data_IF_420987798927
#
_entry.id   IF_420987798927
#
_cell.length_a   1.000
_cell.length_b   1.000
_cell.length_c   1.000
_cell.angle_alpha   90.00
_cell.angle_beta   90.00
_cell.angle_gamma   90.00
#
_symmetry.space_group_name_H-M   'P 1'
#
loop_
_entity.id
_entity.type
_entity.pdbx_description
1 polymer ?
#
# COMPACT_ATOMS: atom_id res chain seq x y z
N UNK A 1 -43.12 28.21 67.21
CA UNK A 1 -42.09 27.84 67.12
C UNK A 1 -41.52 26.34 66.12
N UNK A 2 -42.70 25.95 66.34
CA UNK A 2 -41.84 24.67 65.36
C UNK A 2 -41.87 24.98 63.67
N UNK A 3 -42.37 26.00 63.19
CA UNK A 3 -41.99 26.42 61.85
C UNK A 3 -40.86 26.69 61.28
N UNK A 4 -40.26 27.33 61.94
CA UNK A 4 -38.80 27.68 61.62
C UNK A 4 -38.07 26.95 61.80
N UNK A 5 -37.90 25.75 62.90
CA UNK A 5 -37.06 24.48 62.60
C UNK A 5 -37.28 23.70 61.63
N UNK A 6 -38.52 23.34 60.69
CA UNK A 6 -38.43 22.84 59.63
C UNK A 6 -38.23 23.40 58.42
N UNK A 7 -38.04 24.51 57.91
CA UNK A 7 -37.86 25.83 57.25
C UNK A 7 -36.26 25.66 57.08
N UNK A 8 -35.82 25.75 58.18
CA UNK A 8 -34.09 25.85 58.50
C UNK A 8 -34.10 23.87 58.03
N UNK A 9 -34.05 23.37 58.63
CA UNK A 9 -34.00 21.48 58.01
C UNK A 9 -34.31 21.40 56.81
N UNK A 10 -35.35 21.84 56.24
CA UNK A 10 -35.61 21.73 54.68
C UNK A 10 -34.71 22.69 53.97
N UNK A 11 -34.43 23.46 54.30
CA UNK A 11 -33.33 24.80 53.66
C UNK A 11 -32.02 23.74 53.58
N UNK A 12 -31.39 23.25 54.21
CA UNK A 12 -30.13 22.64 54.78
C UNK A 12 -30.21 21.25 53.91
N UNK A 13 -31.45 20.34 53.93
CA UNK A 13 -31.33 19.42 53.01
C UNK A 13 -31.44 19.03 51.96
N UNK A 14 -31.97 20.68 51.88
CA UNK A 14 -32.24 20.85 50.10
C UNK A 14 -30.84 21.43 49.48
N UNK A 15 -30.25 22.34 49.88
CA UNK A 15 -28.59 22.57 49.16
C UNK A 15 -27.58 21.55 49.50
N UNK A 16 -27.92 21.04 50.74
CA UNK A 16 -26.80 19.35 50.89
C UNK A 16 -26.88 18.26 49.65
N UNK A 17 -28.07 17.84 49.97
CA UNK A 17 -28.72 16.57 48.70
C UNK A 17 -28.69 17.50 47.51
N UNK A 18 -29.03 18.35 46.91
CA UNK A 18 -29.16 19.08 45.97
C UNK A 18 -27.37 19.40 45.20
N UNK A 19 -26.29 19.86 46.07
CA UNK A 19 -25.06 20.08 45.79
C UNK A 19 -24.10 18.46 45.89
N UNK A 20 -25.12 17.91 46.28
CA UNK A 20 -24.35 15.89 45.99
C UNK A 20 -24.73 15.62 45.10
N UNK A 21 -26.24 15.76 44.59
CA UNK A 21 -26.86 15.48 43.69
C UNK A 21 -26.06 16.14 42.18
N UNK A 22 -26.05 17.21 42.49
CA UNK A 22 -25.59 18.03 41.04
C UNK A 22 -23.92 17.77 40.85
N UNK A 23 -23.13 17.68 41.47
CA UNK A 23 -21.81 17.29 41.38
C UNK A 23 -21.64 16.09 41.18
N UNK A 24 -22.37 14.79 41.45
CA UNK A 24 -22.07 13.52 41.26
C UNK A 24 -22.60 13.41 39.77
N UNK A 25 -23.83 13.89 39.48
CA UNK A 25 -24.50 13.99 38.22
C UNK A 25 -23.68 14.48 37.10
N UNK A 26 -22.75 15.77 37.25
CA UNK A 26 -21.36 16.82 36.36
C UNK A 26 -20.67 15.66 36.57
N UNK A 27 -20.01 15.65 37.36
CA UNK A 27 -18.95 14.57 37.72
C UNK A 27 -19.01 13.69 36.66
N UNK A 28 -19.60 12.48 37.31
CA UNK A 28 -20.08 11.22 36.38
C UNK A 28 -20.15 11.88 35.02
N UNK A 29 -20.40 12.99 34.56
CA UNK A 29 -21.25 12.87 33.36
C UNK A 29 -20.11 13.63 32.39
N UNK A 30 -19.45 14.30 32.78
CA UNK A 30 -18.16 14.80 32.46
C UNK A 30 -17.30 14.04 32.40
N UNK A 31 -16.58 13.34 33.12
CA UNK A 31 -15.51 12.05 33.57
C UNK A 31 -15.83 10.62 32.34
N UNK A 32 -17.73 10.35 32.53
CA UNK A 32 -17.58 9.43 31.41
C UNK A 32 -17.58 10.22 29.52
N UNK A 33 -18.49 11.15 29.50
CA UNK A 33 -18.50 12.17 28.24
C UNK A 33 -16.91 12.19 27.79
N UNK A 34 -15.86 12.67 28.45
CA UNK A 34 -14.69 13.19 28.64
C UNK A 34 -13.92 11.83 27.82
N UNK A 35 -13.98 11.03 28.83
CA UNK A 35 -13.23 9.53 28.95
C UNK A 35 -13.52 8.72 27.05
N UNK A 36 -15.06 9.05 27.19
CA UNK A 36 -15.42 8.37 25.72
C UNK A 36 -14.41 9.38 24.40
N UNK A 37 -15.14 10.65 24.62
CA UNK A 37 -14.49 11.29 23.44
C UNK A 37 -13.30 11.30 23.57
N UNK A 38 -12.45 11.54 24.53
CA UNK A 38 -10.94 11.09 24.38
C UNK A 38 -10.79 9.42 23.52
N UNK A 39 -11.51 8.97 23.61
CA UNK A 39 -10.80 7.37 23.38
C UNK A 39 -11.44 7.41 21.92
N UNK A 40 -12.65 7.29 22.18
CA UNK A 40 -13.08 7.90 20.50
C UNK A 40 -12.47 8.60 19.39
N UNK A 41 -12.26 9.74 19.30
CA UNK A 41 -11.50 10.49 18.97
C UNK A 41 -10.12 10.07 18.85
N UNK A 42 -8.94 10.05 20.01
CA UNK A 42 -7.46 9.30 19.71
C UNK A 42 -7.20 8.29 18.79
N UNK A 43 -8.48 7.13 19.51
CA UNK A 43 -8.46 5.67 19.16
C UNK A 43 -8.56 5.61 17.58
N UNK A 44 -10.43 5.97 17.12
CA UNK A 44 -10.51 5.46 15.73
C UNK A 44 -10.41 6.96 15.22
N UNK A 45 -10.31 8.51 15.47
CA UNK A 45 -9.80 9.16 14.74
C UNK A 45 -8.22 9.65 13.85
N UNK A 46 -7.46 9.69 15.16
CA UNK A 46 -6.32 9.64 14.89
C UNK A 46 -5.26 8.53 14.17
N UNK A 47 -5.20 7.56 15.14
CA UNK A 47 -4.77 6.53 14.62
C UNK A 47 -5.10 5.58 13.51
N UNK A 48 -6.72 5.36 13.29
CA UNK A 48 -6.91 4.89 11.76
C UNK A 48 -6.74 5.33 10.79
N UNK A 49 -6.65 6.58 11.06
CA UNK A 49 -7.05 7.66 10.07
C UNK A 49 -5.73 8.05 9.29
N UNK A 50 -4.65 8.39 10.62
CA UNK A 50 -3.48 8.67 10.30
C UNK A 50 -2.58 7.65 9.70
N UNK A 51 -2.62 6.50 10.66
CA UNK A 51 -2.06 5.12 10.17
C UNK A 51 -2.56 4.68 8.61
N UNK A 52 -3.95 4.54 8.70
CA UNK A 52 -4.71 3.84 7.23
C UNK A 52 -4.20 4.89 6.01
N UNK A 53 -4.40 6.40 6.40
CA UNK A 53 -3.61 7.08 4.95
C UNK A 53 -2.02 7.07 5.12
N UNK A 54 -1.60 7.32 5.52
CA UNK A 54 0.02 6.84 5.54
C UNK A 54 0.14 5.56 5.21
N UNK A 55 0.17 4.51 5.55
CA UNK A 55 0.24 3.48 5.23
C UNK A 55 -0.48 2.90 3.83
N UNK A 56 -1.75 2.83 3.75
CA UNK A 56 -2.15 3.07 2.16
C UNK A 56 -1.66 3.90 1.49
N UNK A 57 -1.44 5.05 1.59
CA UNK A 57 -0.63 6.01 0.74
C UNK A 57 0.72 5.25 0.43
N UNK A 58 1.36 5.41 1.29
CA UNK A 58 2.79 4.42 0.94
C UNK A 58 3.00 3.37 0.55
N UNK A 59 1.87 2.15 1.19
CA UNK A 59 2.45 0.72 0.10
C UNK A 59 1.71 1.26 -1.31
N UNK A 60 0.40 1.40 -1.85
CA UNK A 60 0.40 1.44 -2.57
C UNK A 60 1.02 2.13 -3.85
N UNK A 61 1.94 3.26 -3.51
CA UNK A 61 3.25 4.00 -3.81
C UNK A 61 4.24 3.41 -3.86
N UNK A 62 4.73 2.83 -3.07
CA UNK A 62 6.13 1.79 -2.85
C UNK A 62 5.62 0.36 -3.70
N UNK A 63 4.59 -0.27 -3.73
CA UNK A 63 4.59 -1.16 -4.25
C UNK A 63 4.48 -1.09 -5.59
N UNK A 64 3.27 -0.36 -6.18
CA UNK A 64 3.43 -0.14 -7.81
C UNK A 64 4.30 0.41 -8.40
N UNK A 65 5.20 1.70 -7.66
CA UNK A 65 6.46 2.04 -8.69
C UNK A 65 7.65 1.07 -8.49
N UNK A 66 7.87 1.04 -6.99
CA UNK A 66 9.40 -0.08 -6.68
C UNK A 66 8.75 -1.53 -6.88
N UNK A 67 7.92 -2.01 -7.24
CA UNK A 67 7.42 -3.03 -7.81
C UNK A 67 7.24 -2.93 -9.66
N UNK A 68 6.96 -2.28 -9.95
CA UNK A 68 6.97 -2.39 -11.49
C UNK A 68 7.94 -1.90 -12.07
N UNK A 69 9.20 -0.71 -11.67
CA UNK A 69 10.36 -0.67 -11.56
C UNK A 69 11.13 -1.98 -11.54
N UNK A 70 11.21 -2.80 -10.68
CA UNK A 70 12.33 -3.55 -10.32
C UNK A 70 12.19 -4.60 -11.55
N UNK A 71 10.80 -5.31 -10.73
CA UNK A 71 9.87 -6.01 -12.09
C UNK A 71 10.41 -5.97 -13.61
N UNK A 72 10.22 -4.60 -13.91
CA UNK A 72 10.65 -4.01 -15.58
C UNK A 72 12.07 -4.38 -15.69
N UNK A 73 12.71 -3.89 -14.70
CA UNK A 73 14.41 -4.11 -14.76
C UNK A 73 15.03 -5.54 -14.98
N UNK A 74 14.40 -6.24 -13.70
CA UNK A 74 14.98 -7.55 -13.98
C UNK A 74 14.82 -7.97 -15.18
N UNK A 75 13.34 -8.35 -15.67
CA UNK A 75 13.00 -8.67 -16.69
C UNK A 75 13.57 -8.56 -17.94
N UNK A 76 13.58 -7.29 -18.52
CA UNK A 76 14.16 -6.59 -19.47
C UNK A 76 15.88 -6.71 -19.43
N UNK A 77 16.64 -6.99 -17.98
CA UNK A 77 17.74 -7.51 -18.16
C UNK A 77 17.84 -9.11 -18.25
N UNK A 78 17.47 -10.02 -18.27
CA UNK A 78 17.13 -10.98 -17.93
C UNK A 78 17.21 -11.50 -19.59
N UNK A 79 15.86 -10.95 -19.47
CA UNK A 79 15.22 -11.07 -21.26
C UNK A 79 16.32 -10.44 -22.78
N UNK A 80 17.14 -9.19 -22.32
CA UNK A 80 18.14 -9.27 -23.01
C UNK A 80 19.36 -10.02 -23.46
N UNK A 81 19.58 -10.30 -21.83
CA UNK A 81 20.66 -11.32 -21.83
C UNK A 81 20.39 -12.32 -22.48
N UNK A 82 19.27 -13.01 -22.13
CA UNK A 82 19.16 -14.45 -22.89
C UNK A 82 18.78 -14.12 -24.25
N UNK A 83 18.64 -13.43 -24.43
CA UNK A 83 18.07 -13.56 -25.92
C UNK A 83 19.40 -12.61 -26.97
N UNK A 84 19.90 -12.20 -26.24
CA UNK A 84 21.59 -11.76 -26.69
C UNK A 84 22.31 -13.04 -27.00
N UNK A 85 22.42 -14.02 -25.89
CA UNK A 85 23.28 -14.82 -25.72
C UNK A 85 22.79 -15.74 -26.70
N UNK A 86 21.57 -16.30 -26.59
CA UNK A 86 20.66 -17.32 -27.30
C UNK A 86 20.90 -16.89 -29.22
N UNK A 87 21.03 -15.83 -29.44
CA UNK A 87 21.06 -14.79 -30.76
C UNK A 87 22.61 -15.29 -31.10
N UNK A 88 23.25 -15.03 -29.94
CA UNK A 88 24.73 -15.70 -30.34
C UNK A 88 25.54 -16.98 -30.59
N UNK A 89 25.08 -17.66 -29.82
CA UNK A 89 25.06 -19.60 -29.99
C UNK A 89 24.28 -19.15 -31.21
N UNK A 90 23.18 -19.01 -31.82
CA UNK A 90 22.29 -19.62 -33.08
C UNK A 90 23.27 -19.03 -34.14
N UNK A 91 24.13 -17.57 -34.19
CA UNK A 91 24.77 -17.15 -35.17
C UNK A 91 26.06 -17.96 -35.24
N UNK A 92 26.77 -17.91 -34.49
CA UNK A 92 27.96 -18.83 -34.47
C UNK A 92 27.95 -20.29 -34.79
N UNK A 93 26.55 -20.81 -34.49
CA UNK A 93 26.03 -22.46 -34.93
C UNK A 93 27.01 -22.53 -36.35
N UNK A 94 27.03 -24.13 -36.40
CA UNK A 94 27.35 -24.67 -37.60
C UNK A 94 26.23 -24.29 -38.20
N UNK A 95 24.97 -24.23 -38.51
CA UNK A 95 24.57 -24.19 -38.88
C UNK A 95 23.90 -22.90 -39.51
N UNK A 96 24.38 -22.07 -39.48
CA UNK A 96 24.93 -20.54 -40.57
C UNK A 96 25.70 -20.87 -41.19
N UNK A 97 27.14 -21.29 -41.02
CA UNK A 97 27.67 -21.65 -41.64
C UNK A 97 27.37 -22.81 -43.02
N UNK A 98 26.88 -23.58 -42.71
CA UNK A 98 26.20 -24.87 -43.44
C UNK A 98 25.13 -23.80 -44.75
N UNK A 99 24.25 -23.65 -44.33
CA UNK A 99 23.10 -23.01 -44.57
C UNK A 99 23.97 -21.38 -45.47
N UNK A 100 25.25 -21.09 -45.36
CA UNK A 100 25.78 -19.99 -45.97
C UNK A 100 26.42 -20.92 -47.35
N UNK A 101 26.86 -21.74 -47.10
CA UNK A 101 27.87 -22.40 -47.98
C UNK A 101 26.90 -23.56 -49.32
N UNK A 102 25.81 -24.06 -48.75
CA UNK A 102 24.69 -24.52 -49.12
C UNK A 102 24.02 -23.40 -50.09
N UNK A 103 23.80 -22.21 -49.70
CA UNK A 103 23.44 -21.15 -50.77
C UNK A 103 24.33 -20.43 -51.19
N UNK A 104 25.57 -20.76 -51.78
CA UNK A 104 26.68 -20.18 -52.40
C UNK A 104 26.60 -21.67 -53.07
N UNK A 105 26.33 -22.45 -52.81
CA UNK A 105 26.90 -23.78 -53.72
C UNK A 105 26.07 -23.61 -55.00
N UNK A 106 24.28 -23.39 -54.62
CA UNK A 106 23.62 -23.20 -55.49
C UNK A 106 23.21 -22.36 -56.51
N UNK A 107 23.78 -21.13 -56.03
CA UNK A 107 24.30 -19.61 -56.91
C UNK A 107 25.43 -19.98 -57.82
N UNK A 108 26.27 -20.57 -57.35
CA UNK A 108 27.43 -21.30 -58.16
C UNK A 108 27.10 -22.21 -59.19
N UNK A 109 26.35 -23.15 -58.92
CA UNK A 109 25.72 -24.27 -59.44
C UNK A 109 24.65 -23.78 -60.96
N UNK A 110 24.02 -22.50 -60.34
CA UNK A 110 22.82 -21.66 -61.31
C UNK A 110 23.16 -21.26 -61.91
N UNK A 111 24.48 -20.48 -61.76
CA UNK A 111 25.34 -19.46 -62.44
C UNK A 111 26.02 -20.26 -63.84
N UNK A 112 26.71 -20.75 -63.67
CA UNK A 112 27.52 -21.65 -63.92
C UNK A 112 26.70 -22.91 -65.32
N UNK A 113 25.34 -22.69 -65.12
CA UNK A 113 24.42 -23.03 -65.79
C UNK A 113 24.22 -22.27 -67.07
N UNK A 114 23.62 -21.26 -66.65
CA UNK A 114 23.29 -20.01 -67.39
C UNK A 114 24.41 -19.97 -68.37
N UNK A 115 25.68 -20.05 -67.97
CA UNK A 115 27.08 -19.81 -68.83
C UNK A 115 27.18 -20.92 -70.19
N UNK A 116 26.53 -22.05 -69.38
CA UNK A 116 26.76 -23.19 -70.56
C UNK A 116 25.76 -23.30 -71.43
N UNK A 117 24.80 -22.79 -71.32
CA UNK A 117 23.12 -22.41 -72.32
C UNK A 117 23.85 -21.50 -73.03
#
# INVERSE_FOLDING_TARGET
MAGWLTCWRAGWLAGWLGGLLVNWIVGCLADWLFGWLTACLAGLLLVDWLVGRIVGCLDCWLAGWLGNWLVNWIVGWLLGWLAGWLVGWLMDSWVIKWLDGEVDAYLTEGKNRLHND
#
